data_IF_762224959803
#
_entry.id   IF_762224959803
#
_cell.length_a   1.000
_cell.length_b   1.000
_cell.length_c   1.000
_cell.angle_alpha   90.00
_cell.angle_beta   90.00
_cell.angle_gamma   90.00
#
_symmetry.space_group_name_H-M   'P 1'
#
loop_
_entity.id
_entity.type
_entity.pdbx_description
1 polymer ?
#
# COMPACT_ATOMS: atom_id res chain seq x y z
N UNK A 1 -6.74 15.31 4.56
CA UNK A 1 -5.91 14.48 4.04
C UNK A 1 -5.95 14.42 2.82
N UNK A 2 -4.60 15.10 2.12
CA UNK A 2 -4.33 14.74 0.62
C UNK A 2 -3.44 13.80 0.15
N UNK A 3 -4.37 13.06 -0.74
CA UNK A 3 -3.49 11.40 -1.24
C UNK A 3 -3.14 12.17 -3.10
N UNK A 4 -1.72 11.62 -3.45
CA UNK A 4 -1.29 11.35 -4.69
C UNK A 4 -1.05 10.28 -5.31
N UNK A 5 -1.50 9.58 -6.45
CA UNK A 5 -0.73 8.37 -6.69
C UNK A 5 0.16 8.54 -7.75
N UNK A 6 1.39 8.19 -7.16
CA UNK A 6 2.96 8.46 -7.57
C UNK A 6 3.45 7.50 -8.78
N UNK A 7 3.05 6.16 -8.85
CA UNK A 7 2.97 4.99 -9.36
C UNK A 7 1.99 4.08 -9.18
N UNK A 8 1.61 3.43 -10.52
CA UNK A 8 0.64 2.30 -10.49
C UNK A 8 0.52 1.48 -11.63
N UNK A 9 -0.23 0.28 -11.87
CA UNK A 9 0.26 0.00 -13.19
C UNK A 9 -0.57 0.53 -14.47
N UNK A 10 -1.58 1.58 -14.44
CA UNK A 10 -1.76 2.28 -15.33
C UNK A 10 -1.90 4.04 -14.91
N UNK A 11 -2.12 4.77 -16.22
CA UNK A 11 -2.43 6.23 -16.53
C UNK A 11 -3.45 6.55 -16.72
N UNK A 12 -4.10 7.36 -16.74
CA UNK A 12 -5.23 8.11 -17.31
C UNK A 12 -5.11 8.35 -19.13
N UNK A 13 -6.37 8.49 -18.88
CA UNK A 13 -5.72 9.06 -21.18
C UNK A 13 -6.13 10.67 -20.88
N UNK A 14 -4.71 11.32 -22.09
CA UNK A 14 -4.04 12.76 -21.75
C UNK A 14 -3.56 12.89 -20.74
N UNK A 15 -3.05 12.07 -19.74
CA UNK A 15 -2.53 12.27 -18.89
C UNK A 15 -0.85 11.77 -18.87
N UNK A 16 0.24 12.49 -19.32
CA UNK A 16 1.40 12.06 -19.79
C UNK A 16 2.53 11.64 -18.74
N UNK A 17 1.59 11.29 -17.65
CA UNK A 17 2.57 10.13 -16.53
C UNK A 17 3.10 8.88 -17.18
N UNK A 18 4.39 8.13 -16.22
CA UNK A 18 4.98 7.11 -16.28
C UNK A 18 3.81 5.92 -15.56
N UNK A 19 3.09 4.92 -16.02
CA UNK A 19 2.70 3.60 -15.31
C UNK A 19 4.31 2.62 -15.41
N UNK A 20 4.19 2.26 -13.99
CA UNK A 20 4.61 1.36 -14.16
C UNK A 20 4.09 -0.10 -13.07
N UNK A 21 4.62 -1.48 -13.13
CA UNK A 21 4.38 -2.70 -12.47
C UNK A 21 4.40 -2.58 -11.18
N UNK A 22 3.96 -1.45 -9.77
CA UNK A 22 4.21 -1.07 -8.76
C UNK A 22 3.79 0.36 -8.34
N UNK A 23 3.42 0.27 -6.85
CA UNK A 23 2.95 1.05 -6.26
C UNK A 23 3.38 2.24 -5.49
N UNK A 24 3.23 3.52 -5.48
CA UNK A 24 3.45 4.19 -4.91
C UNK A 24 2.84 5.41 -4.33
N UNK A 25 2.43 6.06 -3.09
CA UNK A 25 1.70 7.22 -3.29
C UNK A 25 2.30 8.52 -2.36
N UNK A 26 2.01 9.53 -2.32
CA UNK A 26 2.64 10.66 -1.41
C UNK A 26 0.92 11.40 -0.93
N UNK A 27 1.39 11.38 -0.09
CA UNK A 27 0.36 11.88 1.43
C UNK A 27 1.10 13.21 2.01
N UNK A 28 0.04 13.89 2.20
CA UNK A 28 0.29 15.04 2.69
C UNK A 28 -1.32 15.26 3.91
N UNK A 29 -1.31 15.35 5.19
CA UNK A 29 -1.92 15.47 6.16
C UNK A 29 -1.35 16.24 7.31
N UNK A 30 -2.03 17.14 7.85
CA UNK A 30 -1.49 18.06 8.68
C UNK A 30 0.10 18.95 9.08
N UNK A 31 0.54 18.81 7.75
CA UNK A 31 1.88 19.54 7.67
C UNK A 31 2.86 18.14 7.14
N UNK A 32 2.31 16.91 7.78
CA UNK A 32 3.74 15.81 7.22
C UNK A 32 3.43 15.74 5.84
N UNK A 33 4.32 15.03 5.57
CA UNK A 33 4.72 14.64 4.06
C UNK A 33 5.05 13.59 4.22
N UNK A 34 4.26 12.72 3.50
CA UNK A 34 4.43 10.91 4.12
C UNK A 34 4.63 10.55 2.48
N UNK A 35 5.65 9.47 1.98
CA UNK A 35 5.93 8.78 0.78
C UNK A 35 5.46 7.20 1.45
N UNK A 36 4.47 6.37 0.91
CA UNK A 36 3.82 5.06 0.75
C UNK A 36 4.49 4.36 0.42
N UNK A 37 5.25 3.29 0.04
CA UNK A 37 5.77 2.70 -1.34
C UNK A 37 6.73 3.43 -1.96
N UNK A 38 7.37 2.96 -2.62
CA UNK A 38 8.47 3.26 -3.38
C UNK A 38 8.29 3.08 -5.43
N UNK A 39 7.26 1.85 -5.58
CA UNK A 39 7.20 1.20 -6.95
C UNK A 39 8.88 0.17 -7.19
N UNK A 40 8.62 0.15 -8.39
CA UNK A 40 9.70 -0.87 -8.74
C UNK A 40 10.64 -0.12 -9.60
N UNK A 41 10.81 1.09 -9.79
CA UNK A 41 11.97 1.87 -10.21
C UNK A 41 11.99 3.74 -9.76
N UNK A 42 12.84 4.53 -10.64
CA UNK A 42 12.97 5.76 -10.53
C UNK A 42 11.41 6.73 -11.13
N UNK A 43 10.09 5.94 -11.48
CA UNK A 43 9.28 6.30 -12.05
C UNK A 43 8.80 7.14 -10.88
N UNK A 44 8.47 6.75 -9.75
CA UNK A 44 7.98 7.59 -8.60
C UNK A 44 8.67 9.05 -8.48
N UNK A 45 10.03 8.80 -8.51
CA UNK A 45 10.89 10.21 -8.71
C UNK A 45 10.19 11.16 -10.03
N UNK A 46 10.36 10.63 -11.24
CA UNK A 46 9.74 11.22 -12.25
C UNK A 46 8.06 12.24 -12.29
N UNK A 47 8.08 11.17 -11.94
CA UNK A 47 5.96 11.39 -11.71
C UNK A 47 5.76 12.26 -10.52
N UNK A 48 6.64 12.50 -9.16
CA UNK A 48 6.94 13.73 -8.54
C UNK A 48 7.04 14.93 -9.29
N UNK A 49 8.37 14.71 -9.82
CA UNK A 49 8.56 16.23 -10.05
C UNK A 49 7.53 16.80 -11.50
N UNK A 50 6.84 16.16 -12.14
CA UNK A 50 6.10 16.26 -13.17
C UNK A 50 5.13 16.63 -12.33
N UNK A 51 4.51 16.55 -11.07
CA UNK A 51 3.24 17.13 -10.03
C UNK A 51 3.74 17.99 -9.53
N UNK A 52 5.18 18.61 -9.26
CA UNK A 52 5.49 19.68 -8.92
C UNK A 52 5.70 19.31 -6.96
N UNK A 53 5.62 17.91 -6.86
CA UNK A 53 6.15 17.69 -6.00
C UNK A 53 7.25 17.22 -5.30
N UNK A 54 7.65 18.30 -4.32
CA UNK A 54 8.94 17.81 -3.48
C UNK A 54 9.20 16.76 -2.50
N UNK A 55 10.14 15.69 -2.89
CA UNK A 55 10.12 14.69 -1.85
C UNK A 55 11.57 14.82 -1.36
N UNK A 56 12.31 15.85 -1.36
CA UNK A 56 13.33 16.08 -0.41
C UNK A 56 13.01 16.27 1.01
N UNK A 57 13.42 16.01 1.38
CA UNK A 57 12.92 16.22 3.70
C UNK A 57 11.76 15.68 3.73
N UNK A 58 10.36 14.57 3.47
CA UNK A 58 9.71 14.28 3.56
C UNK A 58 9.94 13.67 4.91
N UNK A 59 8.74 13.67 5.55
CA UNK A 59 9.06 13.17 7.02
C UNK A 59 8.75 11.90 7.43
N UNK A 60 8.35 11.23 6.46
CA UNK A 60 8.26 10.10 6.59
C UNK A 60 8.44 9.30 5.40
N UNK A 61 9.02 7.90 5.35
CA UNK A 61 9.01 6.79 4.14
C UNK A 61 8.22 5.85 5.28
N UNK A 62 7.18 5.11 4.34
CA UNK A 62 6.51 4.14 5.37
C UNK A 62 6.14 2.70 3.71
N UNK A 63 6.62 1.79 4.35
CA UNK A 63 6.96 0.65 3.34
C UNK A 63 5.69 -0.70 3.84
N UNK A 64 5.20 -0.86 3.13
CA UNK A 64 3.86 -1.91 3.23
C UNK A 64 4.32 -3.51 3.40
N UNK A 65 5.14 -3.90 2.92
CA UNK A 65 6.00 -5.02 2.48
C UNK A 65 6.85 -4.86 1.65
N UNK A 66 7.31 -6.42 1.26
CA UNK A 66 9.18 -6.14 0.80
C UNK A 66 9.40 -6.55 -0.35
N UNK A 67 7.85 -6.75 -1.29
CA UNK A 67 8.04 -7.05 -2.83
C UNK A 67 9.18 -5.84 -3.40
N UNK A 68 9.69 -6.11 -4.60
CA UNK A 68 10.27 -5.01 -5.32
C UNK A 68 8.91 -4.10 -6.09
N UNK A 69 8.36 -4.53 -6.26
CA UNK A 69 6.92 -3.32 -7.00
C UNK A 69 6.50 -2.81 -6.11
N UNK A 70 7.24 -2.63 -4.57
CA UNK A 70 7.12 -1.58 -3.84
C UNK A 70 8.09 -1.18 -3.40
N UNK A 71 9.30 -1.72 -3.33
CA UNK A 71 10.35 -1.52 -2.48
C UNK A 71 11.83 -1.54 -3.26
N UNK A 72 11.42 -1.15 -5.20
CA UNK A 72 12.34 -1.02 -5.89
C UNK A 72 12.88 -0.02 -6.04
N UNK A 73 12.42 0.99 -5.77
CA UNK A 73 12.13 2.15 -6.27
C UNK A 73 13.60 2.79 -4.92
N UNK A 74 13.43 2.20 -3.49
CA UNK A 74 14.92 2.22 -2.60
C UNK A 74 16.45 2.58 -3.21
N UNK A 75 16.56 1.87 -4.61
CA UNK A 75 17.77 2.03 -5.16
C UNK A 75 18.11 3.95 -5.59
N UNK A 76 17.11 4.16 -5.60
CA UNK A 76 17.40 5.80 -6.57
C UNK A 76 17.04 6.89 -5.07
N UNK A 77 16.43 6.47 -3.47
CA UNK A 77 16.59 7.28 -2.68
C UNK A 77 17.87 8.30 -2.62
N UNK A 78 19.05 8.04 -3.13
CA UNK A 78 19.78 9.27 -2.76
C UNK A 78 19.77 9.96 -4.06
N UNK A 79 18.80 10.21 -4.76
CA UNK A 79 18.78 11.31 -5.74
C UNK A 79 17.84 12.71 -4.49
N UNK A 80 17.15 12.24 -3.30
CA UNK A 80 16.66 13.30 -2.65
C UNK A 80 16.95 13.22 -1.51
N UNK A 81 17.02 14.50 -0.59
CA UNK A 81 17.68 13.92 0.66
C UNK A 81 16.42 13.72 1.54
N UNK A 82 16.94 12.50 2.33
CA UNK A 82 16.27 11.32 3.29
C UNK A 82 16.61 11.99 4.81
N UNK A 83 17.49 12.75 5.21
CA UNK A 83 18.96 12.97 6.58
C UNK A 83 17.66 13.02 7.80
N UNK A 84 16.35 13.77 7.19
CA UNK A 84 15.60 14.16 7.99
C UNK A 84 14.53 13.24 8.05
N UNK A 85 14.18 11.99 7.55
CA UNK A 85 13.63 11.43 6.99
C UNK A 85 13.03 9.81 8.34
N UNK A 86 11.95 9.99 9.00
CA UNK A 86 11.71 9.00 9.26
C UNK A 86 11.54 7.70 8.81
N UNK A 87 12.12 5.98 8.43
CA UNK A 87 11.23 5.19 8.34
C UNK A 87 10.50 4.28 8.68
N UNK A 88 9.32 4.07 8.46
CA UNK A 88 8.41 2.71 9.39
C UNK A 88 8.31 1.72 8.30
N UNK A 89 8.95 0.46 8.86
CA UNK A 89 8.46 -0.50 8.20
C UNK A 89 8.84 -1.98 8.88
N UNK A 90 7.89 -2.73 8.86
CA UNK A 90 8.21 -4.35 9.61
C UNK A 90 9.77 -4.86 9.05
N UNK A 91 10.65 -5.31 10.20
CA UNK A 91 11.95 -5.87 9.23
C UNK A 91 12.26 -6.86 8.20
N UNK A 92 11.12 -7.61 8.18
CA UNK A 92 10.60 -8.45 7.10
C UNK A 92 10.59 -7.64 5.77
N UNK A 93 10.28 -6.79 5.79
CA UNK A 93 10.94 -5.63 4.59
C UNK A 93 11.59 -6.15 3.64
N UNK A 94 13.03 -6.51 4.26
CA UNK A 94 14.07 -6.43 4.22
C UNK A 94 14.66 -8.08 3.70
N UNK A 95 13.66 -9.05 4.37
CA UNK A 95 14.05 -10.46 3.97
C UNK A 95 14.11 -11.04 2.04
N UNK A 96 14.94 -11.68 1.66
CA UNK A 96 15.38 -12.05 0.41
C UNK A 96 14.24 -13.03 0.32
N UNK A 97 13.38 -13.00 -0.69
CA UNK A 97 12.29 -13.64 -1.34
C UNK A 97 12.12 -14.03 -2.48
N UNK A 98 11.79 -15.47 -3.41
CA UNK A 98 11.72 -15.93 -4.57
C UNK A 98 10.39 -16.03 -4.51
N UNK A 99 10.24 -16.23 -6.13
CA UNK A 99 9.32 -16.48 -6.81
C UNK A 99 9.64 -17.09 -8.14
N UNK A 100 9.51 -18.50 -8.77
CA UNK A 100 9.18 -19.32 -9.63
C UNK A 100 11.21 -18.66 -9.89
N UNK A 101 12.09 -18.79 -9.08
CA UNK A 101 13.25 -18.49 -9.47
C UNK A 101 13.68 -17.20 -9.85
N UNK A 102 12.63 -16.15 -9.79
CA UNK A 102 12.95 -14.63 -9.52
C UNK A 102 13.05 -14.22 -8.73
N UNK A 103 14.10 -13.50 -8.16
CA UNK A 103 14.25 -12.54 -6.86
C UNK A 103 13.35 -11.15 -6.60
N UNK A 104 12.40 -11.40 -5.65
CA UNK A 104 11.36 -10.54 -5.79
C UNK A 104 11.11 -9.88 -4.35
N UNK A 105 12.34 -9.88 -3.59
CA UNK A 105 12.83 -8.89 -2.17
C UNK A 105 12.88 -7.80 -2.64
N UNK A 106 12.83 -7.12 -1.71
CA UNK A 106 13.71 -5.64 -1.21
C UNK A 106 15.26 -6.01 -2.22
N UNK A 107 15.16 -4.87 -2.89
CA UNK A 107 16.68 -5.00 -3.52
C UNK A 107 18.01 -4.14 -2.58
N UNK A 108 17.29 -3.31 -1.37
CA UNK A 108 18.29 -2.85 -0.72
C UNK A 108 17.90 -3.24 0.69
N UNK A 109 18.84 -3.16 1.60
CA UNK A 109 19.00 -3.27 2.92
C UNK A 109 18.75 -2.23 3.43
N UNK A 110 18.01 -2.02 4.92
CA UNK A 110 17.81 -1.02 5.50
C UNK A 110 19.58 -0.09 5.94
N UNK A 111 20.59 -1.07 6.36
CA UNK A 111 21.22 -0.32 6.61
C UNK A 111 22.28 0.48 5.52
N UNK A 112 21.87 0.45 4.26
CA UNK A 112 22.32 1.31 2.71
C UNK A 112 21.48 2.13 2.91
N UNK A 113 20.28 2.50 2.86
CA UNK A 113 19.12 3.74 3.49
C UNK A 113 20.09 4.51 4.61
N UNK A 114 19.93 5.85 3.91
CA UNK A 114 20.57 7.33 4.86
C UNK A 114 18.99 7.99 5.56
N UNK A 115 19.03 7.88 6.49
CA UNK A 115 17.62 8.02 7.66
C UNK A 115 18.24 9.22 9.00
N UNK A 116 17.03 9.43 8.84
CA UNK A 116 16.82 10.01 10.56
C UNK A 116 16.81 8.83 11.56
N UNK A 117 15.74 8.00 11.52
CA UNK A 117 15.77 7.07 12.32
C UNK A 117 14.66 6.39 11.45
N UNK A 118 14.91 4.35 12.14
CA UNK A 118 14.12 3.39 12.02
C UNK A 118 13.15 3.37 13.39
N UNK A 119 11.44 3.26 12.48
CA UNK A 119 10.53 2.64 13.58
C UNK A 119 10.54 1.15 13.20
N UNK A 120 10.29 0.50 13.92
CA UNK A 120 10.12 -1.29 13.85
C UNK A 120 8.54 -1.28 13.40
N UNK A 121 7.85 -1.44 12.26
CA UNK A 121 6.55 -1.64 11.76
C UNK A 121 5.69 -2.69 12.59
N UNK A 122 6.21 -3.61 13.37
CA UNK A 122 5.47 -4.54 13.67
C UNK A 122 4.75 -4.03 14.52
N UNK A 123 4.35 -3.36 15.30
CA UNK A 123 3.27 -2.46 16.06
C UNK A 123 2.62 -1.31 15.38
N UNK A 124 1.59 -0.52 15.97
CA UNK A 124 0.52 -0.03 14.88
C UNK A 124 1.60 1.10 15.42
N UNK A 125 1.61 2.18 14.52
CA UNK A 125 2.29 3.46 14.64
C UNK A 125 1.31 4.44 14.51
N UNK A 126 1.15 5.57 15.57
CA UNK A 126 0.33 7.31 15.06
C UNK A 126 1.13 8.04 14.10
N UNK A 127 1.25 7.96 13.06
CA UNK A 127 1.61 9.37 12.20
C UNK A 127 1.27 10.44 12.35
N UNK A 128 0.05 10.78 12.17
CA UNK A 128 -0.73 11.96 12.65
C UNK A 128 -1.53 11.76 13.43
N UNK A 129 -2.31 12.78 13.63
CA UNK A 129 -3.46 12.83 14.77
C UNK A 129 -4.72 12.12 14.10
N UNK A 130 -4.82 11.72 12.88
CA UNK A 130 -6.12 11.18 12.37
C UNK A 130 -5.44 9.67 10.90
N UNK A 131 -4.05 9.72 10.91
CA UNK A 131 -3.30 8.97 10.22
C UNK A 131 -2.18 8.14 11.09
N UNK A 132 -2.70 6.42 11.02
CA UNK A 132 -2.22 5.63 11.36
C UNK A 132 -1.74 4.21 10.65
N UNK A 133 -0.69 3.84 11.04
CA UNK A 133 -0.10 2.71 9.96
C UNK A 133 -0.35 1.57 11.01
N UNK A 134 -1.04 0.70 10.71
CA UNK A 134 -1.65 -0.41 11.07
C UNK A 134 -0.48 -1.57 11.95
N UNK A 135 0.65 -1.99 11.79
CA UNK A 135 1.91 -2.78 11.92
C UNK A 135 1.05 -4.21 11.55
N UNK A 136 1.91 -4.95 12.28
CA UNK A 136 1.53 -6.13 11.72
C UNK A 136 -0.19 -7.02 11.46
N UNK A 137 -0.94 -7.38 10.75
CA UNK A 137 -2.11 -7.80 10.28
C UNK A 137 -2.15 -9.27 11.26
N UNK A 138 -3.27 -9.15 12.10
CA UNK A 138 -3.67 -10.61 12.33
C UNK A 138 -4.40 -11.39 11.12
N UNK A 139 -4.14 -12.29 10.75
CA UNK A 139 -4.99 -13.43 9.87
C UNK A 139 -6.12 -14.27 10.35
N UNK A 140 -7.32 -13.80 10.19
CA UNK A 140 -8.46 -14.49 11.11
C UNK A 140 -9.35 -15.16 9.80
N UNK A 141 -9.27 -14.17 8.36
CA UNK A 141 -10.53 -14.63 7.77
C UNK A 141 -9.20 -15.73 6.86
N UNK A 142 -10.38 -16.80 6.67
CA UNK A 142 -9.31 -18.38 6.20
C UNK A 142 -9.10 -17.93 4.83
N UNK A 143 -10.17 -17.51 4.03
CA UNK A 143 -10.52 -17.30 2.76
C UNK A 143 -9.32 -16.68 2.32
N UNK A 144 -8.69 -15.69 2.81
CA UNK A 144 -7.54 -14.47 2.30
C UNK A 144 -6.13 -15.33 2.77
N UNK A 145 -6.07 -16.25 3.21
CA UNK A 145 -4.88 -17.01 3.60
C UNK A 145 -3.73 -17.17 2.24
N UNK A 146 -2.75 -16.87 2.30
CA UNK A 146 -2.19 -17.30 0.84
C UNK A 146 -0.52 -16.93 0.98
N UNK A 147 0.37 -17.55 0.49
CA UNK A 147 1.83 -17.64 0.31
C UNK A 147 1.88 -17.31 -0.82
N UNK A 148 3.39 -16.27 -0.69
CA UNK A 148 3.63 -15.64 -2.42
C UNK A 148 5.63 -15.89 -2.21
N UNK A 149 5.53 -17.56 -3.02
CA UNK A 149 6.97 -17.68 -2.78
C UNK A 149 7.67 -18.24 -1.99
N UNK A 150 8.92 -18.19 -1.71
CA UNK A 150 9.85 -18.65 -0.74
C UNK A 150 10.98 -17.42 0.00
N UNK A 151 10.89 -17.58 1.55
CA UNK A 151 12.38 -17.21 1.93
C UNK A 151 13.35 -17.35 1.73
N UNK A 152 14.88 -16.79 2.78
CA UNK A 152 16.08 -17.58 1.90
C UNK A 152 15.92 -18.91 2.46
N UNK A 153 15.72 -18.90 3.38
CA UNK A 153 15.39 -20.59 4.37
C UNK A 153 14.92 -21.79 3.82
N UNK A 154 14.19 -21.12 2.03
CA UNK A 154 12.96 -22.15 1.41
C UNK A 154 11.73 -22.07 2.02
N UNK A 155 11.31 -21.86 3.40
CA UNK A 155 9.95 -21.83 3.89
C UNK A 155 9.03 -21.32 2.68
N UNK A 156 8.09 -21.48 2.73
CA UNK A 156 6.93 -20.67 2.25
C UNK A 156 6.89 -18.66 2.87
N UNK A 157 6.43 -18.40 2.33
CA UNK A 157 6.69 -16.92 2.31
C UNK A 157 5.18 -16.65 2.34
N UNK A 158 4.81 -16.00 3.75
CA UNK A 158 3.27 -15.68 4.26
C UNK A 158 3.11 -14.01 4.13
N UNK A 159 4.55 -13.16 3.28
CA UNK A 159 4.38 -11.68 3.49
C UNK A 159 3.21 -11.07 5.08
N UNK A 160 4.36 -11.85 6.15
CA UNK A 160 4.07 -11.28 7.61
C UNK A 160 4.06 -9.88 7.81
N UNK A 161 5.33 -9.20 6.93
CA UNK A 161 5.50 -7.75 6.76
C UNK A 161 4.46 -6.99 6.35
N UNK A 162 3.38 -7.95 5.44
CA UNK A 162 2.51 -6.50 4.49
C UNK A 162 1.33 -6.04 6.30
N UNK A 163 1.65 -4.87 5.49
CA UNK A 163 0.67 -3.80 6.01
C UNK A 163 -0.40 -2.58 5.54
N UNK A 164 -0.87 -1.85 6.11
CA UNK A 164 -1.85 -0.52 5.33
C UNK A 164 -1.38 0.75 6.49
N UNK A 165 -2.32 1.96 5.79
CA UNK A 165 -2.33 2.95 6.20
C UNK A 165 -4.18 2.63 7.05
N UNK A 166 -4.45 3.61 7.70
CA UNK A 166 -6.21 3.73 7.86
C UNK A 166 -5.99 5.58 8.22
N UNK A 167 -7.30 5.91 7.74
CA UNK A 167 -7.20 7.73 7.73
C UNK A 167 -8.67 7.85 9.08
N UNK A 168 -8.81 7.86 9.77
CA UNK A 168 -9.77 8.35 10.99
C UNK A 168 -10.19 10.15 10.49
N UNK A 169 -11.70 9.71 10.43
CA UNK A 169 -12.35 10.84 9.79
C UNK A 169 -13.94 10.86 10.75
N UNK A 170 -14.44 12.02 11.10
CA UNK A 170 -15.96 12.10 11.91
C UNK A 170 -16.82 11.15 11.05
N UNK A 171 -16.53 10.48 9.67
CA UNK A 171 -17.22 10.22 9.18
C UNK A 171 -17.11 8.83 8.98
N UNK A 172 -15.69 8.03 9.53
CA UNK A 172 -15.10 7.02 9.64
C UNK A 172 -13.83 6.48 9.18
N UNK A 173 -13.74 5.48 8.47
CA UNK A 173 -12.27 5.19 8.15
C UNK A 173 -12.20 5.25 6.98
N UNK A 174 -11.33 5.58 6.19
CA UNK A 174 -10.19 5.33 4.94
C UNK A 174 -9.11 4.63 5.05
N UNK A 175 -8.87 3.89 4.06
CA UNK A 175 -8.14 2.52 4.47
C UNK A 175 -7.31 2.86 3.21
N UNK A 176 -5.92 3.04 3.18
CA UNK A 176 -4.76 3.07 2.07
C UNK A 176 -3.86 1.93 2.23
N UNK A 177 -3.92 0.78 1.08
CA UNK A 177 -3.19 -0.37 1.32
C UNK A 177 -2.20 -0.35 0.28
N UNK A 178 -1.42 -1.61 -0.02
CA UNK A 178 -0.43 -1.37 -0.90
C UNK A 178 -1.03 -2.70 -2.03
N UNK A 179 -0.60 -4.02 -1.68
CA UNK A 179 -1.40 -5.59 -1.97
C UNK A 179 -2.05 -5.91 -1.48
N UNK A 180 -2.03 -5.90 0.23
CA UNK A 180 -3.05 -6.54 0.74
C UNK A 180 -2.79 -8.14 1.03
N UNK A 181 -1.68 -8.89 1.30
CA UNK A 181 -1.14 -10.07 1.07
C UNK A 181 -1.93 -10.68 2.09
N UNK A 182 -1.70 -10.18 3.52
CA UNK A 182 -2.49 -10.39 4.33
C UNK A 182 -4.00 -10.34 4.30
N UNK A 183 -4.51 -10.20 3.36
CA UNK A 183 -6.20 -9.82 2.96
C UNK A 183 -6.81 -8.31 3.67
N UNK A 184 -7.36 -8.42 2.21
CA UNK A 184 -8.05 -6.93 2.31
C UNK A 184 -9.12 -7.21 3.19
N UNK A 185 -9.88 -8.09 4.15
CA UNK A 185 -10.85 -8.17 4.68
C UNK A 185 -10.37 -7.90 6.43
N UNK A 186 -9.18 -8.66 6.27
CA UNK A 186 -8.39 -8.84 7.61
C UNK A 186 -7.71 -7.39 8.10
N UNK A 187 -7.20 -6.78 7.28
CA UNK A 187 -6.79 -5.56 7.16
C UNK A 187 -7.93 -4.59 7.85
N UNK A 188 -9.26 -4.45 7.21
CA UNK A 188 -10.19 -3.42 7.33
C UNK A 188 -10.93 -4.37 8.90
N UNK A 189 -10.79 -5.65 9.19
CA UNK A 189 -11.35 -5.94 10.91
C UNK A 189 -9.90 -5.45 11.63
N UNK A 190 -8.70 -5.16 10.98
CA UNK A 190 -7.53 -4.51 12.26
C UNK A 190 -7.79 -2.96 12.17
N UNK A 191 -8.30 -2.25 11.34
CA UNK A 191 -8.46 -0.77 11.04
C UNK A 191 -9.35 -0.55 12.19
N UNK A 192 -10.73 -1.05 11.85
CA UNK A 192 -12.10 -0.89 12.96
C UNK A 192 -11.48 -0.99 14.16
N UNK A 193 -10.69 -2.21 14.30
CA UNK A 193 -10.45 -2.76 15.97
C UNK A 193 -9.58 -1.87 16.85
N UNK A 194 -8.40 -1.37 16.04
CA UNK A 194 -8.00 -0.15 16.26
C UNK A 194 -8.27 0.70 16.72
N UNK A 195 -8.67 1.55 15.64
CA UNK A 195 -9.82 2.82 15.72
C UNK A 195 -10.85 2.90 16.40
N UNK A 196 -11.60 1.67 16.56
CA UNK A 196 -13.04 1.69 17.43
C UNK A 196 -14.09 1.92 16.58
N UNK A 197 -14.17 1.75 15.29
CA UNK A 197 -14.95 2.67 14.31
C UNK A 197 -15.15 1.30 13.57
N UNK A 198 -16.26 1.32 12.92
CA UNK A 198 -16.79 0.23 12.09
C UNK A 198 -17.23 0.58 10.89
N UNK A 199 -16.97 2.07 10.67
CA UNK A 199 -17.86 2.53 9.44
C UNK A 199 -16.58 2.68 8.35
N UNK A 200 -16.50 2.23 7.38
CA UNK A 200 -15.57 2.22 6.16
C UNK A 200 -15.91 3.02 5.25
N UNK A 201 -15.55 4.28 4.91
CA UNK A 201 -15.86 5.45 3.69
C UNK A 201 -15.20 5.19 2.68
N UNK A 202 -13.95 4.51 2.67
CA UNK A 202 -13.80 3.91 1.16
C UNK A 202 -12.47 3.15 1.70
N UNK A 203 -11.79 2.55 0.50
CA UNK A 203 -10.50 2.03 0.43
C UNK A 203 -10.04 2.19 -1.06
N UNK A 204 -8.48 2.39 -0.92
CA UNK A 204 -7.57 2.97 -2.38
C UNK A 204 -6.50 1.70 -1.88
N UNK A 205 -6.05 0.87 -2.96
CA UNK A 205 -4.77 0.20 -3.26
C UNK A 205 -5.24 -1.00 -4.00
N UNK A 206 -4.14 -2.07 -3.96
CA UNK A 206 -4.05 -3.07 -4.69
C UNK A 206 -5.18 -3.95 -3.42
N UNK A 207 -5.62 -5.03 -3.97
CA UNK A 207 -6.94 -6.08 -3.19
C UNK A 207 -5.64 -7.70 -3.27
N UNK A 208 -4.54 -7.49 -4.40
CA UNK A 208 -4.51 -9.10 -4.58
C UNK A 208 -5.62 -9.92 -5.32
N UNK A 209 -6.44 -9.54 -5.78
CA UNK A 209 -7.73 -10.28 -6.51
C UNK A 209 -7.08 -10.17 -7.69
N UNK A 210 -6.59 -10.95 -8.58
CA UNK A 210 -5.75 -11.56 -9.78
C UNK A 210 -6.70 -12.10 -10.75
N UNK A 211 -7.66 -13.31 -9.86
CA UNK A 211 -8.37 -13.86 -10.93
C UNK A 211 -10.14 -14.28 -10.69
N UNK A 212 -10.92 -14.37 -10.93
CA UNK A 212 -12.23 -14.31 -10.62
C UNK A 212 -12.24 -16.04 -10.21
N UNK A 213 -12.37 -16.08 -8.98
CA UNK A 213 -12.44 -17.32 -8.26
C UNK A 213 -13.15 -17.04 -6.51
N UNK A 214 -13.10 -17.74 -5.93
CA UNK A 214 -13.86 -18.03 -4.91
C UNK A 214 -13.46 -17.03 -3.84
N UNK A 215 -12.13 -16.14 -3.69
CA UNK A 215 -11.46 -15.31 -2.76
C UNK A 215 -12.60 -14.20 -3.11
N UNK A 216 -11.99 -13.93 -4.56
CA UNK A 216 -13.04 -12.68 -4.55
C UNK A 216 -14.87 -12.42 -4.26
N UNK A 217 -15.44 -13.47 -4.38
CA UNK A 217 -16.62 -13.71 -4.61
C UNK A 217 -16.94 -13.67 -2.37
N UNK A 218 -16.24 -14.33 -2.55
CA UNK A 218 -15.91 -14.02 -0.72
C UNK A 218 -15.63 -12.29 -0.21
N UNK A 219 -14.60 -12.03 -0.81
CA UNK A 219 -14.40 -10.63 -0.62
C UNK A 219 -15.62 -9.29 -0.92
N UNK A 220 -16.07 -9.79 -1.82
CA UNK A 220 -17.18 -8.95 -2.58
C UNK A 220 -18.61 -9.08 -1.74
N UNK A 221 -19.17 -10.19 -0.92
CA UNK A 221 -19.46 -10.32 0.61
C UNK A 221 -19.35 -9.85 1.33
N UNK A 222 -18.17 -9.44 1.73
CA UNK A 222 -17.92 -9.37 2.97
C UNK A 222 -17.91 -7.38 2.90
N UNK A 223 -17.84 -7.16 1.07
CA UNK A 223 -17.74 -5.55 1.09
C UNK A 223 -19.11 -5.08 1.25
N UNK A 224 -20.24 -5.79 0.44
CA UNK A 224 -21.54 -5.88 0.45
C UNK A 224 -22.20 -5.70 2.23
N UNK A 225 -21.65 -6.73 3.15
CA UNK A 225 -22.39 -7.09 4.17
C UNK A 225 -21.75 -5.77 5.37
N UNK A 226 -20.58 -5.83 5.02
CA UNK A 226 -19.63 -4.36 5.68
C UNK A 226 -20.32 -3.15 5.20
N UNK A 227 -21.00 -2.54 3.84
CA UNK A 227 -21.81 -1.55 3.52
C UNK A 227 -20.28 -0.67 3.13
N UNK A 228 -19.31 -1.03 2.21
CA UNK A 228 -18.45 -0.73 1.62
C UNK A 228 -18.52 -0.11 0.25
N UNK A 229 -18.60 1.22 -0.19
CA UNK A 229 -19.16 1.73 -0.53
C UNK A 229 -18.61 2.21 -1.96
N UNK A 230 -17.07 2.97 -1.45
CA UNK A 230 -16.24 3.66 -2.59
C UNK A 230 -14.73 2.92 -2.25
N UNK A 231 -14.65 2.23 -3.55
CA UNK A 231 -13.61 1.24 -3.67
C UNK A 231 -12.64 1.87 -4.54
N UNK A 232 -11.25 2.15 -4.81
CA UNK A 232 -10.62 2.94 -5.19
C UNK A 232 -9.49 1.73 -5.81
N UNK A 233 -9.88 0.03 -6.47
CA UNK A 233 -8.75 -1.36 -6.62
C UNK A 233 -8.08 -0.75 -7.86
N UNK A 234 -6.65 -0.60 -7.50
CA UNK A 234 -5.28 -0.30 -8.04
C UNK A 234 -4.40 -1.38 -8.08
N UNK A 235 -3.27 -1.51 -8.98
CA UNK A 235 -2.24 -2.30 -8.87
C UNK A 235 -2.03 -3.63 -9.23
N UNK A 236 -2.57 -4.50 -8.30
CA UNK A 236 -3.02 -5.51 -7.88
C UNK A 236 -4.12 -6.46 -8.24
N UNK A 237 -4.88 -5.65 -8.84
CA UNK A 237 -6.26 -5.91 -8.65
C UNK A 237 -6.80 -6.20 -10.60
N UNK A 238 -7.21 -7.80 -10.99
CA UNK A 238 -7.69 -7.57 -12.27
C UNK A 238 -8.75 -7.34 -12.71
N UNK A 239 -8.89 -6.74 -14.14
CA UNK A 239 -10.28 -6.45 -14.75
C UNK A 239 -11.24 -7.04 -14.29
N UNK A 240 -11.90 -8.34 -14.07
CA UNK A 240 -13.12 -9.14 -13.96
C UNK A 240 -12.77 -8.46 -12.49
N UNK A 241 -12.19 -8.68 -11.45
CA UNK A 241 -12.69 -8.66 -9.82
C UNK A 241 -13.23 -6.88 -9.82
N UNK A 242 -12.49 -5.94 -10.27
CA UNK A 242 -12.97 -4.37 -10.73
C UNK A 242 -14.13 -4.42 -11.07
N UNK A 243 -14.74 -5.15 -12.25
CA UNK A 243 -16.39 -5.45 -12.53
C UNK A 243 -17.24 -6.28 -11.89
N UNK A 244 -16.79 -6.89 -11.43
CA UNK A 244 -17.91 -7.58 -10.14
C UNK A 244 -18.02 -6.70 -9.21
N UNK A 245 -17.18 -6.03 -8.47
CA UNK A 245 -16.89 -4.95 -7.37
C UNK A 245 -17.67 -3.97 -7.53
N UNK A 246 -18.16 -3.69 -8.86
CA UNK A 246 -19.22 -2.56 -9.47
C UNK A 246 -21.26 -3.03 -8.91
N UNK A 247 -21.09 -4.32 -8.65
CA UNK A 247 -22.31 -4.91 -8.13
C UNK A 247 -22.31 -4.58 -7.14
N UNK A 248 -21.88 -3.95 -5.91
CA UNK A 248 -22.01 -3.60 -4.51
C UNK A 248 -21.66 -2.93 -4.20
N UNK A 249 -20.39 -2.16 -4.97
CA UNK A 249 -19.90 -0.67 -4.70
C UNK A 249 -19.53 0.50 -5.99
N UNK A 250 -19.60 1.61 -5.76
CA UNK A 250 -19.00 2.63 -6.82
C UNK A 250 -17.39 1.87 -6.64
N UNK A 251 -16.77 1.69 -8.27
CA UNK A 251 -15.89 1.48 -8.46
C UNK A 251 -15.08 2.68 -9.25
N UNK A 252 -14.03 3.13 -8.73
CA UNK A 252 -13.42 4.57 -9.11
C UNK A 252 -11.87 3.98 -10.27
N UNK A 253 -11.57 4.67 -11.44
CA UNK A 253 -10.74 4.53 -12.04
C UNK A 253 -9.53 5.04 -10.95
N UNK A 254 -8.51 4.48 -11.20
CA UNK A 254 -7.16 4.88 -10.46
C UNK A 254 -5.95 4.69 -11.77
N UNK A 255 -5.38 5.29 -11.57
CA UNK A 255 -3.92 5.52 -12.74
C UNK A 255 -2.81 6.95 -12.05
N UNK A 256 -1.90 6.82 -12.54
CA UNK A 256 -0.54 7.94 -11.56
C UNK A 256 -1.64 9.32 -11.82
N UNK A 257 -1.26 9.77 -10.82
CA UNK A 257 -1.91 11.38 -10.57
C UNK A 257 -3.21 11.33 -10.61
N UNK A 258 -3.96 10.62 -10.33
CA UNK A 258 -4.76 10.38 -9.18
C UNK A 258 -4.75 11.38 -8.06
N UNK A 259 -5.74 12.17 -7.52
CA UNK A 259 -5.59 13.16 -6.51
C UNK A 259 -6.93 13.37 -5.39
N UNK A 260 -7.07 12.57 -4.12
CA UNK A 260 -8.10 12.36 -3.49
C UNK A 260 -7.70 13.29 -2.42
N UNK A 261 -9.01 14.51 -1.91
CA UNK A 261 -8.91 14.43 -0.90
C UNK A 261 -9.65 14.01 -0.25
N UNK A 262 -9.89 13.63 1.23
CA UNK A 262 -10.54 12.90 2.38
C UNK A 262 -10.61 13.37 3.66
#
# INVERSE_FOLDING_TARGET
MKLKVLVDNNTFIDEYFVGEPGLSFYIEDKGKRILFDTGYSDVYLKNAQKMNIDLNNIDYLVLSHGHNDHTGGLRYLNSIDTSNTALIAHLGVFNSRNHKGLEIGSPVQLQAIKLKEFIDGSDPYKITDNLYYLGQIDRKIDFENRTIGTLADGKADEVLDDTALAYKTDDGIFIITACSHSGICNIIEKAKKMLNDNRIIGIIGGFHLLEDNKQLDETINYFNENNIKELYPCHCVCLSAKAKMMNVAKVHEVGVGLELDI
#
